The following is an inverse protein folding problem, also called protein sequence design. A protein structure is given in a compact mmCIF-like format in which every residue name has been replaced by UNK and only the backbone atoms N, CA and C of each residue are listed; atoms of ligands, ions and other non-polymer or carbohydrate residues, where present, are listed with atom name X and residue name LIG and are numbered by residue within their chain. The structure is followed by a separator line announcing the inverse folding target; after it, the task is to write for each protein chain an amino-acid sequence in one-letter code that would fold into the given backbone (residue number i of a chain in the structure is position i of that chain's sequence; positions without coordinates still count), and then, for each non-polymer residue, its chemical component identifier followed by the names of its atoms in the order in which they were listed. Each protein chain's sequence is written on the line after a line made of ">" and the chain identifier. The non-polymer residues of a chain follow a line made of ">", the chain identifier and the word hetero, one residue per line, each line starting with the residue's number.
data_IF_471905121870
#
_entry.id   IF_471905121870
#
_cell.length_a   1.000
_cell.length_b   1.000
_cell.length_c   1.000
_cell.angle_alpha   90.00
_cell.angle_beta   90.00
_cell.angle_gamma   90.00
#
_symmetry.space_group_name_H-M   'P 1'
#
loop_
_entity.id
_entity.type
_entity.pdbx_description
1 polymer ?
#
# COMPACT_ATOMS: atom_id res chain seq x y z
N UNK A 1 -28.14 34.29 1.74
CA UNK A 1 -27.46 33.09 2.84
C UNK A 1 -27.99 31.90 1.85
N UNK A 2 -27.39 31.47 0.90
CA UNK A 2 -27.50 30.24 0.39
C UNK A 2 -27.41 29.01 1.05
N UNK A 3 -28.10 28.09 1.98
CA UNK A 3 -27.80 27.01 3.06
C UNK A 3 -27.70 25.85 1.58
N UNK A 4 -26.36 25.72 1.67
CA UNK A 4 -24.85 24.84 1.36
C UNK A 4 -25.71 23.52 1.79
N UNK A 5 -26.39 22.16 1.18
CA UNK A 5 -27.16 21.35 1.67
C UNK A 5 -26.37 20.50 2.27
N UNK A 6 -26.34 19.82 3.27
CA UNK A 6 -25.08 18.95 4.45
C UNK A 6 -24.40 18.30 3.97
N UNK A 7 -25.60 17.35 2.70
CA UNK A 7 -25.25 16.40 1.81
C UNK A 7 -23.75 17.00 0.94
N UNK A 8 -23.68 18.00 0.12
CA UNK A 8 -23.06 18.41 -0.51
C UNK A 8 -21.77 19.16 0.24
N UNK A 9 -21.94 19.27 1.39
CA UNK A 9 -20.62 20.01 2.29
C UNK A 9 -19.95 18.37 2.67
N UNK A 10 -20.91 17.57 2.75
CA UNK A 10 -20.33 16.23 3.19
C UNK A 10 -19.38 15.77 2.17
N UNK A 11 -19.62 15.70 0.53
CA UNK A 11 -19.36 15.18 -0.18
C UNK A 11 -17.82 15.85 -0.65
N UNK A 12 -17.59 17.18 -0.26
CA UNK A 12 -16.44 17.84 -0.73
C UNK A 12 -15.67 18.24 0.53
N UNK A 13 -16.34 17.80 1.91
CA UNK A 13 -15.17 17.82 3.24
C UNK A 13 -14.62 16.60 3.36
N UNK A 14 -15.49 15.81 3.07
CA UNK A 14 -15.06 14.01 3.15
C UNK A 14 -13.50 13.87 3.03
N UNK A 15 -12.75 14.34 1.81
CA UNK A 15 -11.44 13.63 1.59
C UNK A 15 -10.58 14.28 2.57
N UNK A 16 -11.37 16.08 3.20
CA UNK A 16 -10.04 16.85 4.07
C UNK A 16 -10.19 15.75 5.58
N UNK A 17 -11.52 15.68 5.76
CA UNK A 17 -11.79 14.81 7.42
C UNK A 17 -11.36 13.50 7.37
N UNK A 18 -11.42 12.83 6.06
CA UNK A 18 -10.38 11.30 5.95
C UNK A 18 -9.13 11.79 6.09
N UNK A 19 -8.55 12.85 5.42
CA UNK A 19 -7.16 13.34 5.59
C UNK A 19 -6.71 13.41 6.95
N UNK A 20 -7.44 14.67 7.84
CA UNK A 20 -7.16 14.41 9.28
C UNK A 20 -7.31 13.27 10.28
N UNK A 21 -8.38 12.74 9.64
CA UNK A 21 -8.33 11.30 10.54
C UNK A 21 -7.51 9.67 10.20
N UNK A 22 -7.04 10.26 8.73
CA UNK A 22 -5.54 9.45 8.69
C UNK A 22 -4.15 9.77 9.05
N UNK A 23 -4.18 11.25 9.56
CA UNK A 23 -3.21 12.17 9.97
C UNK A 23 -3.19 11.60 11.41
N UNK A 24 -4.33 11.43 12.42
CA UNK A 24 -4.64 11.46 13.52
C UNK A 24 -3.82 9.87 13.81
N UNK A 25 -4.87 8.91 13.21
CA UNK A 25 -4.44 7.48 13.30
C UNK A 25 -2.95 7.10 12.95
N UNK A 26 -2.20 7.67 11.96
CA UNK A 26 -0.66 7.73 12.18
C UNK A 26 -0.01 8.71 13.03
N UNK A 27 -0.89 8.94 14.58
CA UNK A 27 0.24 9.49 15.06
C UNK A 27 0.60 10.94 15.11
N UNK A 28 -0.16 11.74 13.92
CA UNK A 28 -0.09 13.32 13.51
C UNK A 28 -1.20 13.85 13.63
N UNK A 29 -1.09 15.15 14.42
CA UNK A 29 -2.06 15.84 14.31
C UNK A 29 -2.79 16.06 13.34
N UNK A 30 -4.17 16.52 13.88
CA UNK A 30 -5.22 16.86 12.17
C UNK A 30 -4.75 17.88 11.58
N UNK A 31 -3.99 18.87 11.67
CA UNK A 31 -3.75 20.15 11.19
C UNK A 31 -2.48 20.06 10.54
N UNK A 32 -1.39 18.66 10.78
CA UNK A 32 0.02 18.86 10.29
C UNK A 32 0.55 18.42 9.29
N UNK A 33 1.03 19.05 8.85
CA UNK A 33 2.06 18.90 7.34
C UNK A 33 2.32 17.90 7.58
N UNK A 34 2.59 17.12 7.28
CA UNK A 34 2.78 15.42 7.05
C UNK A 34 4.16 15.45 5.80
N UNK A 35 5.28 15.68 6.29
CA UNK A 35 6.83 15.22 5.55
C UNK A 35 6.35 13.91 5.28
N UNK A 36 7.08 13.49 3.94
CA UNK A 36 7.01 12.14 3.64
C UNK A 36 8.93 11.90 4.32
N UNK A 37 8.93 10.84 4.73
CA UNK A 37 10.23 10.67 5.11
C UNK A 37 11.27 10.26 4.05
N UNK A 38 12.72 10.46 3.97
CA UNK A 38 13.23 10.23 2.82
C UNK A 38 14.62 9.80 2.87
N UNK A 39 14.95 9.20 2.14
CA UNK A 39 16.27 8.63 2.26
C UNK A 39 17.92 9.90 1.89
N UNK A 40 17.57 10.94 2.34
CA UNK A 40 18.29 12.06 2.04
C UNK A 40 19.10 12.09 3.33
N UNK A 41 18.79 11.47 4.01
CA UNK A 41 19.24 11.32 5.23
C UNK A 41 20.66 10.52 5.62
N UNK A 42 20.79 9.44 4.34
CA UNK A 42 22.20 8.56 4.51
C UNK A 42 23.17 9.04 3.70
N UNK A 43 23.83 8.42 4.17
CA UNK A 43 25.49 8.62 2.93
C UNK A 43 25.02 8.06 1.58
N UNK A 44 26.21 7.63 0.50
CA UNK A 44 25.88 7.20 -0.41
C UNK A 44 26.05 5.93 -0.71
N UNK A 45 26.58 5.20 0.08
CA UNK A 45 27.18 3.91 0.06
C UNK A 45 25.98 2.90 0.90
N UNK A 46 25.05 4.25 2.03
CA UNK A 46 23.80 3.63 2.34
C UNK A 46 22.67 3.61 1.46
N UNK A 47 22.69 4.55 0.75
CA UNK A 47 21.47 4.78 -0.09
C UNK A 47 21.61 3.68 -1.70
N UNK A 48 23.20 3.40 -1.80
CA UNK A 48 23.25 2.20 -2.67
C UNK A 48 23.04 0.67 -2.08
N UNK A 49 23.40 0.32 -1.03
CA UNK A 49 23.04 -0.80 -0.27
C UNK A 49 21.27 -1.14 -0.36
N UNK A 50 20.70 0.28 0.42
CA UNK A 50 19.00 0.00 0.20
C UNK A 50 18.44 0.19 -1.53
N UNK A 51 19.24 0.54 -1.89
CA UNK A 51 18.34 0.32 -3.49
C UNK A 51 19.06 -0.94 -4.24
N UNK A 52 20.17 -1.72 -3.95
CA UNK A 52 20.18 -3.12 -4.26
C UNK A 52 19.67 -3.83 -3.40
N UNK A 53 18.55 -3.43 -2.09
CA UNK A 53 17.52 -4.57 -1.65
C UNK A 53 16.51 -3.87 -2.09
N UNK A 54 16.54 -3.13 -2.53
CA UNK A 54 14.87 -2.59 -3.14
C UNK A 54 14.84 -2.63 -4.61
N UNK A 55 15.99 -3.26 -5.32
CA UNK A 55 15.80 -3.99 -6.92
C UNK A 55 15.33 -5.63 -6.71
N UNK A 56 15.83 -6.23 -5.26
CA UNK A 56 15.06 -7.28 -5.15
C UNK A 56 13.97 -7.47 -4.77
N UNK A 57 13.92 -6.56 -3.48
CA UNK A 57 12.80 -6.73 -2.75
C UNK A 57 10.95 -6.28 -3.92
N UNK A 58 11.15 -5.36 -5.12
CA UNK A 58 10.75 -4.81 -5.52
C UNK A 58 10.64 -5.21 -7.15
N UNK A 59 11.48 -6.48 -7.51
CA UNK A 59 11.43 -6.75 -8.46
C UNK A 59 10.81 -7.25 -9.43
N UNK A 60 9.28 -7.45 -8.92
CA UNK A 60 8.55 -7.93 -9.77
C UNK A 60 7.64 -6.54 -10.50
N UNK A 61 7.73 -5.29 -9.73
CA UNK A 61 7.10 -3.98 -9.94
C UNK A 61 7.55 -2.86 -10.52
N UNK A 62 9.01 -3.04 -11.04
CA UNK A 62 10.07 -2.37 -11.67
C UNK A 62 10.33 -3.20 -12.59
N UNK A 63 11.30 -2.25 -13.75
CA UNK A 63 11.80 -3.33 -14.83
C UNK A 63 11.71 -3.78 -15.64
N UNK A 64 10.24 -3.82 -16.31
CA UNK A 64 9.31 -3.95 -17.47
C UNK A 64 9.53 -2.70 -18.65
N UNK A 65 10.20 -3.31 -19.79
CA UNK A 65 10.23 -2.58 -21.26
C UNK A 65 8.64 -1.74 -20.78
N UNK A 66 7.18 -1.60 -20.90
CA UNK A 66 6.47 -1.03 -20.96
C UNK A 66 6.16 -0.29 -19.29
N UNK A 67 6.27 1.33 -19.45
CA UNK A 67 6.61 1.75 -18.21
C UNK A 67 5.04 1.86 -17.61
N UNK A 68 3.70 1.41 -18.31
CA UNK A 68 2.62 1.49 -17.55
C UNK A 68 2.53 0.24 -16.23
N UNK A 69 3.14 -0.73 -16.48
CA UNK A 69 3.52 -2.04 -15.62
C UNK A 69 4.44 -1.62 -14.38
N UNK A 70 5.23 -0.81 -14.71
CA UNK A 70 5.93 -0.41 -13.54
C UNK A 70 5.53 0.80 -12.60
N UNK A 71 5.62 0.49 -11.20
CA UNK A 71 5.42 1.21 -9.83
C UNK A 71 6.89 2.53 -10.39
N UNK A 72 5.94 3.76 -9.90
CA UNK A 72 6.90 5.21 -10.27
C UNK A 72 7.84 4.77 -9.01
N UNK A 73 9.54 5.32 -9.81
CA UNK A 73 10.65 4.87 -8.94
C UNK A 73 10.50 5.72 -7.60
N UNK A 74 9.48 7.06 -7.40
CA UNK A 74 9.42 7.54 -5.81
C UNK A 74 9.08 7.09 -5.10
N UNK A 75 8.28 6.35 -5.58
CA UNK A 75 7.36 5.43 -4.64
C UNK A 75 7.58 4.54 -4.41
N UNK A 76 8.34 3.51 -4.92
CA UNK A 76 8.64 2.25 -4.57
C UNK A 76 10.09 2.82 -3.89
N UNK A 77 10.54 3.95 -3.52
CA UNK A 77 11.69 4.23 -2.85
C UNK A 77 10.97 4.65 -1.45
N UNK A 78 9.87 5.83 -1.56
CA UNK A 78 9.02 6.15 -0.38
C UNK A 78 8.70 4.86 0.38
N UNK A 79 8.20 3.24 -0.12
CA UNK A 79 8.26 2.50 0.14
C UNK A 79 9.22 1.48 1.00
N UNK A 80 10.30 1.59 0.37
CA UNK A 80 11.36 1.61 0.79
C UNK A 80 11.80 1.90 2.36
N UNK A 81 11.48 3.56 2.26
CA UNK A 81 11.69 3.87 3.60
C UNK A 81 10.91 3.58 4.60
N UNK A 82 9.89 3.62 4.44
CA UNK A 82 8.49 3.00 5.00
C UNK A 82 9.01 1.55 5.82
N UNK A 83 9.28 0.50 4.73
CA UNK A 83 10.08 -0.59 4.89
C UNK A 83 11.26 -1.19 5.88
N UNK A 84 11.92 -0.13 5.85
CA UNK A 84 13.14 0.24 6.28
C UNK A 84 13.01 0.17 7.97
N UNK A 85 11.81 1.45 7.71
CA UNK A 85 11.77 2.16 9.50
C UNK A 85 10.96 1.23 10.01
N UNK A 86 9.74 0.46 9.77
CA UNK A 86 8.91 -0.43 10.50
C UNK A 86 9.41 -1.50 10.56
N UNK A 87 10.39 -1.92 9.94
CA UNK A 87 11.33 -3.32 9.77
C UNK A 87 11.46 -3.66 11.52
N UNK A 88 12.23 -2.58 12.48
CA UNK A 88 12.80 -3.54 13.80
C UNK A 88 11.14 -3.36 14.49
N UNK A 89 10.14 -2.79 14.44
CA UNK A 89 8.93 -3.15 14.78
C UNK A 89 8.15 -4.57 14.88
N UNK A 90 8.39 -4.61 13.18
CA UNK A 90 7.17 -5.51 12.54
C UNK A 90 8.81 -6.92 13.01
N UNK A 91 9.70 -6.91 12.69
CA UNK A 91 10.74 -7.74 13.16
C UNK A 91 10.38 -8.12 15.20
N UNK A 92 9.93 -7.34 15.72
CA UNK A 92 9.99 -7.64 17.29
C UNK A 92 8.54 -7.68 17.21
N UNK A 93 7.62 -7.65 17.03
CA UNK A 93 6.45 -8.21 17.20
C UNK A 93 5.94 -9.80 16.58
N UNK A 94 6.51 -9.85 15.35
CA UNK A 94 6.88 -11.77 14.51
C UNK A 94 7.63 -11.51 13.90
N UNK A 95 8.72 -11.98 14.40
CA UNK A 95 9.71 -12.40 13.43
C UNK A 95 9.26 -13.77 12.32
N UNK A 96 8.44 -14.25 12.71
CA UNK A 96 8.14 -15.35 11.53
C UNK A 96 7.42 -14.65 10.69
N UNK A 97 6.71 -13.57 10.79
CA UNK A 97 5.63 -12.87 9.53
C UNK A 97 6.86 -13.14 8.18
N UNK A 98 5.52 -13.44 6.89
CA UNK A 98 6.31 -13.63 5.98
C UNK A 98 6.89 -12.46 5.09
N UNK A 99 7.01 -11.30 5.52
CA UNK A 99 7.54 -10.10 5.29
C UNK A 99 8.55 -9.92 5.58
N UNK A 100 8.93 -10.35 6.94
CA UNK A 100 9.94 -9.84 7.84
C UNK A 100 11.37 -11.22 7.16
N UNK A 101 10.66 -12.38 7.01
CA UNK A 101 11.37 -13.53 6.47
C UNK A 101 11.88 -13.05 5.06
N UNK A 102 10.86 -12.61 3.99
CA UNK A 102 11.39 -11.69 3.14
C UNK A 102 12.58 -10.54 3.42
N UNK A 103 12.58 -10.13 3.85
CA UNK A 103 13.70 -9.06 4.06
C UNK A 103 14.69 -9.49 4.34
N UNK A 104 14.83 -10.40 5.90
CA UNK A 104 15.94 -11.48 6.04
C UNK A 104 16.60 -12.36 5.08
N UNK A 105 15.32 -12.71 4.11
CA UNK A 105 16.18 -13.40 2.90
C UNK A 105 17.03 -12.80 1.82
N UNK A 106 16.30 -11.49 1.34
CA UNK A 106 16.74 -10.52 0.43
C UNK A 106 18.10 -9.44 0.97
N UNK A 107 18.28 -9.33 2.64
CA UNK A 107 19.34 -8.65 2.95
C UNK A 107 21.11 -10.04 2.55
N UNK A 108 20.28 -11.10 3.08
CA UNK A 108 21.27 -12.48 2.94
C UNK A 108 21.68 -12.03 1.51
N UNK A 109 20.65 -12.33 0.72
CA UNK A 109 21.03 -12.53 -1.14
C UNK A 109 21.74 -11.09 -1.44
N UNK A 110 21.53 -10.24 -0.73
CA UNK A 110 22.36 -8.87 -1.90
C UNK A 110 23.68 -8.85 -0.97
N UNK A 111 23.56 -9.50 0.49
CA UNK A 111 25.07 -8.89 0.82
C UNK A 111 24.75 -7.68 2.33
N UNK A 112 23.69 -7.49 2.17
CA UNK A 112 23.33 -6.37 3.47
C UNK A 112 23.65 -6.90 5.16
N UNK A 113 24.35 -6.24 6.05
CA UNK A 113 24.05 -6.65 7.30
C UNK A 113 22.46 -6.19 7.69
N UNK A 114 21.91 -7.13 8.14
CA UNK A 114 20.50 -7.12 8.56
C UNK A 114 20.57 -6.00 9.74
N UNK A 115 21.65 -5.75 10.61
CA UNK A 115 21.84 -5.26 12.32
C UNK A 115 21.98 -3.91 11.25
N UNK A 116 22.83 -3.73 10.59
CA UNK A 116 22.70 -2.15 10.02
C UNK A 116 21.13 -1.68 9.02
N UNK A 117 20.96 -2.52 8.66
CA UNK A 117 19.30 -2.29 8.44
C UNK A 117 18.15 -1.76 9.53
N UNK A 118 18.64 -2.98 10.25
CA UNK A 118 17.99 -2.48 11.81
C UNK A 118 18.50 -0.91 12.67
N UNK A 119 19.75 -0.74 12.34
CA UNK A 119 19.89 1.04 12.98
C UNK A 119 19.47 2.05 12.11
N UNK A 120 19.67 1.61 10.51
CA UNK A 120 19.17 2.18 9.73
C UNK A 120 16.91 2.78 10.13
N UNK A 121 16.93 1.62 10.31
CA UNK A 121 15.31 1.82 10.60
C UNK A 121 15.09 2.55 11.76
N UNK A 122 16.07 2.69 12.90
CA UNK A 122 15.95 3.01 13.97
C UNK A 122 16.06 4.94 14.02
N UNK A 123 17.07 5.12 12.82
CA UNK A 123 17.27 6.51 12.56
C UNK A 123 16.21 7.30 12.05
N UNK A 124 15.85 6.53 11.32
CA UNK A 124 14.59 7.22 10.26
C UNK A 124 13.15 7.35 11.42
N UNK A 125 13.06 6.12 12.19
CA UNK A 125 11.87 6.87 13.39
C UNK A 125 12.12 7.83 14.40
N UNK A 126 13.57 7.65 14.74
CA UNK A 126 13.93 9.07 15.70
C UNK A 126 13.76 10.90 14.62
N UNK A 127 14.31 10.68 13.47
CA UNK A 127 13.98 11.58 12.55
C UNK A 127 12.49 12.37 12.88
N UNK A 128 11.53 11.16 12.89
CA UNK A 128 9.91 11.17 12.97
C UNK A 128 9.90 12.30 14.43
N UNK A 129 10.38 11.55 15.23
CA UNK A 129 10.27 12.23 16.58
C UNK A 129 10.98 13.92 16.91
N UNK A 130 11.41 13.70 16.42
CA UNK A 130 12.18 15.22 16.49
C UNK A 130 11.45 16.15 15.63
N UNK A 131 11.05 15.84 14.03
CA UNK A 131 10.15 16.45 13.59
C UNK A 131 8.52 16.83 14.24
N UNK A 132 8.33 15.97 15.28
CA UNK A 132 7.00 15.83 15.73
C UNK A 132 7.49 16.86 16.93
N UNK A 133 8.33 17.05 17.58
CA UNK A 133 9.13 17.87 18.93
C UNK A 133 9.01 19.13 18.40
N UNK A 134 9.38 19.26 17.46
CA UNK A 134 10.14 20.85 16.38
C UNK A 134 9.01 21.67 16.56
N UNK A 135 7.93 20.95 15.85
CA UNK A 135 6.66 21.32 15.34
C UNK A 135 5.63 21.50 16.47
N UNK A 136 5.65 20.75 17.86
CA UNK A 136 4.96 21.05 18.81
C UNK A 136 6.11 22.22 19.81
N UNK A 137 6.96 22.10 20.16
CA UNK A 137 8.00 23.70 20.41
C UNK A 137 7.69 25.01 19.72
N UNK A 138 7.51 24.75 18.26
CA UNK A 138 7.33 25.98 17.07
C UNK A 138 5.35 26.77 17.96
N UNK A 139 4.46 25.63 18.16
CA UNK A 139 3.45 25.98 18.19
C UNK A 139 3.19 26.36 19.82
N UNK A 140 4.20 25.93 20.13
CA UNK A 140 4.16 26.74 21.94
C UNK A 140 4.98 27.95 21.94
N UNK A 141 5.68 28.31 21.23
CA UNK A 141 6.65 29.28 21.39
C UNK A 141 5.52 30.64 20.54
N UNK A 142 4.99 30.51 19.32
CA UNK A 142 3.75 30.99 19.09
C UNK A 142 2.81 31.43 19.64
N UNK A 143 2.41 30.53 20.75
CA UNK A 143 1.29 31.03 21.59
C UNK A 143 2.03 31.76 22.65
N UNK A 144 2.80 31.40 22.96
CA UNK A 144 3.84 32.55 24.24
C UNK A 144 3.94 33.70 23.58
N UNK A 145 4.23 33.76 22.43
CA UNK A 145 4.75 35.56 21.85
C UNK A 145 3.03 36.05 22.04
N UNK A 146 1.80 35.10 21.17
CA UNK A 146 0.72 35.80 20.74
C UNK A 146 0.34 35.93 22.36
N UNK A 147 0.42 35.37 23.56
CA UNK A 147 0.09 35.79 25.04
C UNK A 147 1.19 37.10 25.63
N UNK A 148 2.48 37.14 24.99
CA UNK A 148 3.13 38.33 25.71
C UNK A 148 2.59 39.84 24.73
N UNK A 149 1.94 39.65 23.45
CA UNK A 149 1.74 40.71 22.37
C UNK A 149 0.02 41.29 23.38
N UNK A 150 -0.84 40.19 23.73
CA UNK A 150 -1.97 40.35 24.47
C UNK A 150 -1.84 41.10 26.11
N UNK A 151 -0.64 40.65 26.77
CA UNK A 151 -0.51 40.98 27.99
C UNK A 151 0.16 42.72 27.35
N UNK A 152 1.34 42.68 27.13
CA UNK A 152 1.58 44.63 26.30
C UNK A 152 -0.03 45.16 26.23
N UNK A 153 -0.94 44.69 25.05
CA UNK A 153 -2.14 45.53 24.73
C UNK A 153 -3.10 45.86 25.94
N UNK A 154 -3.44 44.96 27.02
CA UNK A 154 -3.93 44.86 27.92
C UNK A 154 -3.28 46.03 29.12
N UNK A 155 -1.92 46.27 29.03
CA UNK A 155 -1.37 46.78 30.55
C UNK A 155 -1.57 47.90 29.85
N UNK A 156 -1.36 48.36 28.08
CA UNK A 156 -1.97 50.13 27.85
C UNK A 156 -3.09 49.91 28.33
N UNK A 157 -4.12 49.00 27.68
CA UNK A 157 -5.54 49.49 28.30
C UNK A 157 -5.42 49.54 29.51
N UNK A 158 -4.91 49.33 30.33
CA UNK A 158 -4.91 49.61 31.77
C UNK A 158 -4.29 51.27 32.02
N UNK A 159 -3.52 51.25 31.39
CA UNK A 159 -2.88 52.34 31.53
C UNK A 159 -3.62 53.67 31.69
N UNK A 160 -4.52 53.88 29.93
CA UNK A 160 -4.93 54.47 29.50
C UNK A 160 -6.46 54.83 30.30
N UNK A 161 -7.30 53.75 31.31
CA UNK A 161 -8.11 53.55 32.17
C UNK A 161 -7.84 53.76 33.03
N UNK A 162 -6.49 53.87 33.97
CA UNK A 162 -6.07 54.53 35.29
C UNK A 162 -6.09 56.04 34.45
N UNK A 163 -5.33 57.07 33.47
CA UNK A 163 -5.33 57.97 33.42
C UNK A 163 -6.35 58.91 33.12
N UNK A 164 -7.98 57.95 32.61
CA UNK A 164 -8.80 58.44 32.65
C UNK A 164 -9.56 58.52 33.90
N UNK A 165 -9.34 58.06 34.63
CA UNK A 165 -10.13 57.08 35.86
C UNK A 165 -9.51 59.10 36.87
N UNK A 166 -8.20 59.10 36.79
CA UNK A 166 -7.67 60.44 37.41
C UNK A 166 -8.37 61.64 36.89
N UNK A 167 -8.60 61.80 35.75
CA UNK A 167 -9.39 62.84 34.97
C UNK A 167 -10.96 62.90 35.24
N UNK A 168 -11.61 61.98 35.10
CA UNK A 168 -12.82 61.64 35.75
C UNK A 168 -12.69 62.42 37.63
N UNK A 169 -11.86 61.38 38.05
CA UNK A 169 -11.76 62.29 39.20
C UNK A 169 -11.74 63.71 39.91
N UNK A 170 -10.69 63.93 39.18
CA UNK A 170 -10.35 65.48 38.89
C UNK A 170 -11.63 65.82 38.46
N UNK A 171 -12.34 65.89 37.40
CA UNK A 171 -13.67 66.79 36.72
C UNK A 171 -14.92 66.56 37.63
N UNK A 172 -14.25 65.16 38.83
CA UNK A 172 -15.47 64.98 39.46
C UNK A 172 -15.31 65.63 41.55
N UNK A 173 -13.86 65.87 41.44
CA UNK A 173 -13.68 67.13 42.29
C UNK A 173 -14.38 68.30 42.17
N UNK A 174 -14.01 68.53 40.71
CA UNK A 174 -14.53 70.07 40.17
C UNK A 174 -15.86 70.17 40.40
N UNK A 175 -17.12 68.81 40.17
CA UNK A 175 -18.35 69.34 40.58
C UNK A 175 -18.92 68.48 41.39
N UNK A 176 -18.61 68.40 42.22
CA UNK A 176 -18.90 67.91 43.89
C UNK A 176 -18.87 68.69 44.63
N UNK A 177 -19.85 70.26 44.16
CA UNK A 177 -20.29 71.53 44.49
C UNK A 177 -21.91 71.44 44.45
N UNK A 178 -22.46 70.43 43.54
CA UNK A 178 -23.87 70.51 43.24
C UNK A 178 -24.63 69.12 43.78
N UNK A 179 -25.38 68.89 45.46
CA UNK A 179 -25.96 67.72 45.03
C UNK A 179 -26.82 66.96 43.57
N UNK A 180 -27.79 65.88 43.39
CA UNK A 180 -27.18 64.57 45.07
C UNK A 180 -28.15 63.64 44.02
N UNK A 181 -28.20 62.55 44.76
CA UNK A 181 -29.67 61.40 45.16
C UNK A 181 -29.69 60.65 43.52
N UNK A 182 -30.17 59.53 43.55
CA UNK A 182 -30.77 58.24 44.47
C UNK A 182 -30.73 57.32 43.33
N UNK A 183 -30.59 56.11 44.24
CA UNK A 183 -30.69 54.57 44.20
C UNK A 183 -31.27 53.63 42.51
N UNK A 184 -30.75 52.88 42.49
CA UNK A 184 -30.73 51.56 43.69
C UNK A 184 -30.92 50.21 42.36
N UNK A 185 -30.18 49.05 43.46
CA UNK A 185 -30.74 47.76 43.00
C UNK A 185 -30.23 46.67 42.15
N UNK A 186 -29.23 46.08 42.67
CA UNK A 186 -28.75 44.29 43.01
C UNK A 186 -29.26 43.82 41.86
N UNK A 187 -28.96 42.48 41.65
CA UNK A 187 -28.03 41.09 41.78
C UNK A 187 -27.37 41.15 40.53
N UNK A 188 -26.14 40.14 40.48
CA UNK A 188 -25.33 38.89 40.93
C UNK A 188 -25.68 37.29 40.32
N UNK A 189 -24.93 37.00 39.53
CA UNK A 189 -24.12 35.80 39.45
C UNK A 189 -25.31 34.11 39.36
N UNK A 190 -24.76 33.61 38.25
CA UNK A 190 -24.65 32.07 37.99
C UNK A 190 -24.94 31.59 36.57
N UNK A 191 -23.84 30.84 35.96
CA UNK A 191 -23.71 29.69 36.62
C UNK A 191 -24.54 28.15 35.70
N UNK A 192 -23.54 27.45 34.69
CA UNK A 192 -24.75 26.37 34.21
C UNK A 192 -23.75 25.89 33.18
N UNK A 193 -22.72 24.75 33.98
CA UNK A 193 -22.79 23.08 33.38
C UNK A 193 -23.00 22.72 32.54
N UNK A 194 -22.23 21.81 32.03
CA UNK A 194 -21.65 20.89 30.42
C UNK A 194 -21.99 19.76 31.09
N UNK A 195 -22.93 19.13 29.75
CA UNK A 195 -23.22 18.03 30.06
C UNK A 195 -22.34 17.39 28.62
N UNK A 196 -21.94 16.07 29.03
CA UNK A 196 -21.68 15.35 27.49
C UNK A 196 -21.08 13.86 27.34
N UNK A 197 -22.53 13.32 27.19
CA UNK A 197 -22.61 12.28 26.96
C UNK A 197 -22.70 11.46 25.33
N UNK A 198 -20.73 10.77 25.52
CA UNK A 198 -20.86 9.93 24.40
C UNK A 198 -21.90 8.50 24.06
N UNK A 199 -22.22 8.29 22.60
CA UNK A 199 -22.89 6.96 22.90
C UNK A 199 -21.49 6.27 21.95
N UNK A 200 -21.01 4.82 22.58
CA UNK A 200 -20.12 4.05 21.74
C UNK A 200 -20.85 3.00 20.39
N UNK A 201 -20.09 2.97 19.54
CA UNK A 201 -20.70 2.63 18.63
C UNK A 201 -20.25 0.86 17.87
N UNK A 202 -20.52 0.03 18.24
CA UNK A 202 -20.92 -1.23 17.56
C UNK A 202 -20.17 -1.42 16.23
N UNK A 203 -18.42 -1.98 15.89
CA UNK A 203 -18.21 -2.13 15.17
C UNK A 203 -18.57 -4.05 14.84
N UNK A 204 -19.58 -3.60 13.55
CA UNK A 204 -20.39 -5.22 13.17
C UNK A 204 -18.91 -5.56 11.88
N UNK A 205 -17.93 -6.26 11.80
CA UNK A 205 -16.97 -7.11 10.93
C UNK A 205 -17.37 -6.82 9.64
N UNK A 206 -16.73 -6.32 8.57
CA UNK A 206 -17.03 -6.10 6.72
C UNK A 206 -16.86 -7.45 6.44
N UNK A 207 -17.59 -7.68 5.65
CA UNK A 207 -17.38 -8.67 4.92
C UNK A 207 -16.51 -8.62 3.39
N UNK A 208 -15.79 -10.07 3.63
CA UNK A 208 -14.48 -10.03 2.46
C UNK A 208 -14.97 -9.71 0.90
N UNK A 209 -14.69 -8.52 0.34
CA UNK A 209 -14.87 -7.88 -1.58
C UNK A 209 -14.47 -9.06 -1.94
N UNK A 210 -14.98 -9.88 -3.02
CA UNK A 210 -15.15 -10.74 -4.09
C UNK A 210 -14.18 -10.17 -5.12
N UNK A 211 -12.69 -10.84 -4.94
CA UNK A 211 -11.94 -10.08 -5.93
C UNK A 211 -12.23 -10.48 -7.20
N UNK A 212 -11.65 -9.38 -8.13
CA UNK A 212 -11.35 -9.67 -9.87
C UNK A 212 -11.38 -11.34 -9.92
N UNK A 213 -12.13 -11.50 -11.08
CA UNK A 213 -11.16 -12.73 -11.69
C UNK A 213 -9.88 -12.91 -12.41
N UNK A 214 -8.98 -13.76 -11.56
CA UNK A 214 -7.58 -13.99 -12.12
C UNK A 214 -7.32 -14.43 -13.30
N UNK A 215 -7.23 -13.82 -14.43
CA UNK A 215 -6.92 -14.28 -15.85
C UNK A 215 -6.06 -15.57 -16.15
N UNK A 216 -5.68 -16.21 -17.03
CA UNK A 216 -4.97 -17.11 -17.98
C UNK A 216 -3.51 -16.70 -17.32
N UNK A 217 -2.98 -15.24 -18.30
CA UNK A 217 -1.78 -15.05 -18.91
C UNK A 217 -1.43 -14.62 -17.29
N UNK A 218 -2.06 -13.62 -16.51
CA UNK A 218 -1.89 -13.75 -14.49
C UNK A 218 -1.35 -14.74 -13.99
N UNK A 219 -1.89 -16.17 -14.12
CA UNK A 219 -1.41 -16.96 -13.29
C UNK A 219 -0.29 -17.52 -14.08
N UNK A 220 0.07 -17.40 -15.36
CA UNK A 220 1.15 -18.18 -16.53
C UNK A 220 2.13 -16.82 -16.05
N UNK A 221 2.28 -15.73 -15.92
CA UNK A 221 3.31 -14.41 -15.36
C UNK A 221 3.45 -14.63 -14.13
N UNK A 222 3.07 -15.25 -12.93
CA UNK A 222 2.86 -15.52 -11.88
C UNK A 222 3.95 -16.35 -12.07
N UNK A 223 3.54 -18.17 -12.53
CA UNK A 223 4.52 -19.11 -12.68
C UNK A 223 5.81 -18.68 -13.20
N UNK A 224 5.96 -17.88 -13.83
CA UNK A 224 7.47 -17.73 -14.27
C UNK A 224 8.21 -16.74 -13.61
N UNK A 225 7.69 -16.11 -13.31
CA UNK A 225 8.29 -14.33 -12.41
C UNK A 225 8.24 -14.93 -10.92
N UNK A 226 6.99 -15.28 -10.49
CA UNK A 226 7.48 -15.30 -8.53
C UNK A 226 8.59 -15.81 -8.24
N UNK A 227 8.95 -15.10 -7.12
CA UNK A 227 10.14 -15.31 -6.44
C UNK A 227 9.42 -15.40 -5.25
N UNK A 228 10.10 -16.68 -4.09
CA UNK A 228 10.40 -18.72 -4.83
C UNK A 228 9.12 -18.58 -5.53
N UNK A 229 10.07 -19.33 -6.76
CA UNK A 229 8.83 -20.39 -7.77
C UNK A 229 7.90 -21.51 -7.38
N UNK A 230 6.57 -21.06 -8.49
CA UNK A 230 5.87 -22.12 -7.62
C UNK A 230 6.23 -23.84 -7.48
N UNK A 231 7.01 -23.94 -8.11
CA UNK A 231 7.44 -25.50 -8.35
C UNK A 231 8.34 -25.21 -7.00
N UNK A 232 9.10 -24.73 -6.77
CA UNK A 232 9.98 -24.29 -5.64
C UNK A 232 9.79 -23.93 -3.80
N UNK A 233 8.39 -23.91 -4.44
CA UNK A 233 7.44 -23.53 -3.00
C UNK A 233 7.22 -25.40 -1.98
N UNK A 234 7.65 -25.42 -0.84
CA UNK A 234 7.27 -26.44 0.20
C UNK A 234 5.67 -26.69 0.16
N UNK A 235 4.95 -27.33 1.14
CA UNK A 235 3.98 -27.76 1.30
C UNK A 235 2.91 -26.65 2.21
N UNK A 236 3.18 -25.31 1.28
CA UNK A 236 2.32 -24.53 1.93
C UNK A 236 0.93 -24.34 1.58
N UNK A 237 -0.04 -23.88 2.58
CA UNK A 237 -1.26 -24.33 2.55
C UNK A 237 -2.24 -23.96 1.06
N UNK A 238 -1.63 -23.69 0.25
CA UNK A 238 -2.01 -23.16 -0.83
C UNK A 238 -1.78 -24.11 -2.39
N UNK A 239 -1.73 -25.63 -1.54
CA UNK A 239 -1.23 -26.46 -2.71
C UNK A 239 -2.30 -26.84 -3.53
N UNK A 240 -3.71 -26.32 -3.42
CA UNK A 240 -4.70 -26.79 -4.62
C UNK A 240 -4.58 -25.60 -5.58
N UNK A 241 -4.31 -24.50 -5.45
CA UNK A 241 -4.09 -23.53 -6.61
C UNK A 241 -2.90 -23.41 -7.47
N UNK A 242 -1.53 -23.61 -6.30
CA UNK A 242 -0.23 -24.17 -6.95
C UNK A 242 -0.73 -25.53 -8.39
N UNK A 243 -1.32 -26.50 -8.14
CA UNK A 243 -1.89 -27.44 -8.46
C UNK A 243 -2.60 -26.85 -9.92
N UNK A 244 -3.76 -25.97 -9.57
CA UNK A 244 -4.42 -25.34 -10.82
C UNK A 244 -3.67 -24.39 -11.57
N UNK A 245 -2.87 -23.66 -10.86
CA UNK A 245 -2.18 -23.03 -11.93
C UNK A 245 -1.31 -24.13 -12.37
N UNK A 246 -0.25 -24.88 -11.85
CA UNK A 246 0.30 -26.04 -12.93
C UNK A 246 -0.78 -26.58 -14.35
N UNK A 247 -1.32 -26.80 -13.87
CA UNK A 247 -2.69 -27.46 -15.04
C UNK A 247 -3.24 -26.31 -15.75
N UNK A 248 -3.09 -24.97 -16.01
CA UNK A 248 -3.63 -24.14 -16.33
C UNK A 248 -2.29 -23.90 -17.48
N UNK A 249 -1.14 -23.68 -16.80
CA UNK A 249 0.09 -23.30 -17.34
C UNK A 249 0.18 -24.37 -18.73
N UNK A 250 0.45 -25.63 -18.04
CA UNK A 250 0.49 -26.98 -19.36
C UNK A 250 -0.59 -26.87 -20.33
N UNK A 251 -2.14 -26.26 -19.91
CA UNK A 251 -2.96 -26.17 -20.99
C UNK A 251 -2.47 -24.86 -22.09
N UNK A 252 -1.93 -24.17 -21.25
CA UNK A 252 -1.66 -22.51 -22.14
C UNK A 252 -0.05 -23.26 -23.07
N UNK A 253 0.57 -24.09 -22.77
CA UNK A 253 1.60 -24.08 -23.36
C UNK A 253 0.93 -24.93 -24.76
N UNK A 254 -0.07 -25.92 -24.76
CA UNK A 254 -0.66 -26.49 -25.84
C UNK A 254 -0.42 -25.42 -26.91
N UNK A 255 -1.05 -24.13 -26.68
CA UNK A 255 -1.33 -23.33 -27.64
C UNK A 255 -0.21 -22.16 -28.06
N UNK A 256 0.82 -22.44 -27.47
CA UNK A 256 1.93 -22.51 -28.23
C UNK A 256 2.47 -22.67 -29.74
N UNK A 257 2.40 -21.79 -30.62
CA UNK A 257 3.25 -22.72 -32.29
C UNK A 257 4.50 -22.39 -32.11
N UNK A 258 4.93 -23.46 -32.60
CA UNK A 258 6.31 -22.69 -33.35
C UNK A 258 7.69 -22.92 -31.89
N UNK A 259 7.11 -23.50 -31.06
CA UNK A 259 8.27 -23.57 -29.72
C UNK A 259 8.19 -22.40 -28.84
N UNK A 260 9.24 -21.87 -27.92
CA UNK A 260 9.34 -20.95 -27.15
C UNK A 260 10.96 -21.34 -26.63
N UNK A 261 11.33 -20.07 -25.87
CA UNK A 261 12.56 -20.23 -24.84
C UNK A 261 12.82 -19.04 -24.00
N UNK A 262 12.38 -19.17 -23.05
CA UNK A 262 12.22 -18.87 -21.16
C UNK A 262 13.38 -19.00 -21.02
N UNK A 263 14.63 -18.25 -20.68
CA UNK A 263 15.43 -17.89 -20.40
C UNK A 263 15.82 -17.12 -19.40
N UNK A 264 15.68 -17.45 -17.99
CA UNK A 264 15.88 -16.80 -16.70
C UNK A 264 17.03 -15.84 -16.62
N UNK A 265 17.91 -16.20 -17.33
CA UNK A 265 19.13 -15.55 -17.36
C UNK A 265 19.31 -14.46 -18.63
N UNK A 266 18.71 -14.31 -19.04
CA UNK A 266 17.92 -13.42 -20.22
C UNK A 266 17.71 -11.79 -19.91
N UNK A 267 18.44 -10.98 -20.29
CA UNK A 267 17.62 -9.47 -20.17
C UNK A 267 16.50 -9.48 -21.09
N UNK A 268 15.29 -9.04 -20.25
CA UNK A 268 14.16 -9.14 -20.64
C UNK A 268 12.84 -10.62 -20.27
N UNK A 269 13.47 -11.72 -19.45
CA UNK A 269 12.96 -12.38 -19.66
C UNK A 269 11.65 -12.30 -19.17
N UNK A 270 11.25 -11.27 -18.14
CA UNK A 270 9.39 -11.24 -17.79
C UNK A 270 9.03 -10.67 -18.98
N UNK A 271 9.53 -9.62 -19.69
CA UNK A 271 8.98 -9.34 -20.65
C UNK A 271 8.15 -10.05 -21.90
N UNK A 272 9.20 -11.29 -21.94
CA UNK A 272 9.02 -12.30 -23.14
C UNK A 272 7.71 -13.20 -22.52
N UNK A 273 8.09 -13.37 -21.02
CA UNK A 273 6.76 -14.29 -20.13
C UNK A 273 5.67 -13.42 -20.24
N UNK A 274 5.77 -12.36 -20.37
CA UNK A 274 4.73 -11.76 -20.52
C UNK A 274 4.03 -11.63 -22.20
N UNK A 275 4.98 -11.35 -22.75
CA UNK A 275 4.38 -11.43 -24.02
C UNK A 275 3.63 -12.47 -24.60
N UNK A 276 4.59 -13.61 -24.39
CA UNK A 276 4.16 -15.42 -24.48
C UNK A 276 3.15 -15.51 -24.09
N UNK A 277 2.71 -15.51 -22.68
CA UNK A 277 1.06 -15.75 -21.54
C UNK A 277 0.37 -14.78 -22.34
N UNK A 278 0.15 -13.71 -22.78
CA UNK A 278 -0.58 -12.92 -23.40
C UNK A 278 -0.77 -13.54 -25.02
N UNK A 279 -0.03 -13.93 -25.75
CA UNK A 279 -0.34 -14.99 -26.56
C UNK A 279 -1.13 -16.25 -26.64
N UNK A 280 -0.37 -16.93 -25.45
CA UNK A 280 -0.97 -18.21 -25.64
C UNK A 280 -2.51 -17.99 -24.76
N UNK A 281 -2.88 -16.96 -23.84
CA UNK A 281 -3.91 -16.66 -23.26
C UNK A 281 -5.08 -16.43 -24.78
N UNK A 282 -4.90 -15.57 -25.64
CA UNK A 282 -5.59 -15.03 -27.01
C UNK A 282 -5.66 -16.40 -28.03
N UNK A 283 -5.09 -17.01 -27.72
CA UNK A 283 -5.27 -18.14 -28.99
C UNK A 283 -5.99 -19.39 -28.41
N UNK A 284 -5.91 -19.67 -26.63
CA UNK A 284 -6.31 -20.63 -25.94
C UNK A 284 -8.30 -19.78 -25.80
N UNK A 285 -7.79 -18.51 -25.69
CA UNK A 285 -9.00 -17.74 -25.87
C UNK A 285 -9.94 -18.25 -27.44
N UNK A 286 -9.60 -17.83 -28.17
CA UNK A 286 -9.68 -18.77 -30.20
C UNK A 286 -9.96 -19.99 -29.87
N UNK A 287 -9.64 -20.60 -29.57
CA UNK A 287 -9.99 -21.85 -29.56
C UNK A 287 -10.92 -22.53 -28.28
N UNK A 288 -11.53 -22.07 -27.31
CA UNK A 288 -12.47 -22.18 -26.62
C UNK A 288 -13.59 -21.09 -27.24
N UNK A 289 -13.61 -20.10 -28.04
CA UNK A 289 -14.81 -19.53 -28.77
C UNK A 289 -15.03 -20.68 -29.63
N UNK A 290 -14.48 -21.08 -30.63
CA UNK A 290 -15.06 -21.89 -31.51
C UNK A 290 -15.72 -23.34 -30.99
N UNK A 291 -15.09 -23.53 -29.85
CA UNK A 291 -15.80 -24.74 -29.30
C UNK A 291 -17.32 -24.27 -28.34
N UNK A 292 -17.61 -23.48 -28.27
CA UNK A 292 -18.77 -22.02 -28.10
C UNK A 292 -18.66 -21.78 -26.41
N UNK A 293 -17.57 -21.82 -25.79
CA UNK A 293 -16.85 -21.77 -24.28
C UNK A 293 -17.04 -19.93 -24.05
N UNK A 294 -17.81 -19.41 -23.23
CA UNK A 294 -17.53 -18.11 -22.98
C UNK A 294 -16.37 -18.06 -21.65
N UNK A 295 -15.58 -18.98 -21.25
CA UNK A 295 -14.96 -19.16 -20.43
C UNK A 295 -14.03 -18.25 -20.42
N UNK A 296 -13.44 -17.30 -19.71
CA UNK A 296 -12.66 -16.16 -19.44
C UNK A 296 -11.32 -16.14 -18.38
N UNK A 297 -12.21 -16.71 -17.34
CA UNK A 297 -11.05 -16.57 -15.97
C UNK A 297 -10.76 -17.78 -15.98
N UNK A 298 -9.24 -17.71 -15.30
CA UNK A 298 -8.49 -19.20 -15.21
C UNK A 298 -9.07 -20.48 -14.44
N UNK A 299 -10.01 -20.04 -13.65
CA UNK A 299 -10.71 -21.45 -12.84
C UNK A 299 -11.68 -21.88 -13.57
N UNK A 300 -12.80 -21.02 -14.27
CA UNK A 300 -13.39 -21.02 -15.20
C UNK A 300 -12.78 -21.92 -16.67
N UNK A 301 -11.71 -21.22 -17.08
CA UNK A 301 -11.20 -22.23 -18.17
C UNK A 301 -10.42 -22.81 -18.18
N UNK A 302 -9.82 -22.80 -16.92
CA UNK A 302 -9.19 -24.73 -16.19
C UNK A 302 -10.10 -25.81 -16.36
N UNK A 303 -11.47 -25.56 -15.72
CA UNK A 303 -12.93 -26.39 -15.72
C UNK A 303 -12.91 -27.05 -17.17
N UNK A 304 -13.09 -26.02 -18.14
CA UNK A 304 -13.34 -26.45 -19.36
C UNK A 304 -12.45 -27.18 -20.47
N UNK A 305 -11.16 -26.74 -19.70
CA UNK A 305 -9.62 -27.63 -20.33
C UNK A 305 -9.67 -29.00 -19.73
N UNK A 306 -10.06 -29.27 -18.46
CA UNK A 306 -10.52 -30.29 -18.05
C UNK A 306 -11.53 -31.56 -18.75
N UNK A 307 -12.41 -30.67 -19.38
CA UNK A 307 -13.52 -31.50 -19.78
C UNK A 307 -13.34 -31.57 -21.42
N UNK A 308 -12.53 -30.78 -22.47
CA UNK A 308 -12.17 -31.34 -23.33
C UNK A 308 -10.79 -31.99 -23.15
N UNK A 309 -10.36 -31.96 -22.50
CA UNK A 309 -9.06 -33.16 -22.48
C UNK A 309 -9.52 -34.53 -22.20
N UNK A 310 -10.70 -34.56 -21.13
CA UNK A 310 -10.90 -36.21 -20.81
C UNK A 310 -11.65 -36.12 -22.33
N UNK A 311 -12.55 -35.51 -22.91
CA UNK A 311 -12.97 -36.11 -24.78
C UNK A 311 -11.86 -35.98 -25.45
N UNK A 312 -10.50 -36.00 -25.02
CA UNK A 312 -9.71 -35.97 -26.64
C UNK A 312 -9.58 -34.91 -27.29
N UNK A 313 -10.20 -33.58 -26.84
CA UNK A 313 -9.88 -32.72 -28.27
C UNK A 313 -9.22 -31.89 -28.35
N UNK A 314 -8.11 -32.05 -27.45
CA UNK A 314 -6.77 -31.86 -27.23
C UNK A 314 -5.52 -32.68 -28.03
N UNK A 315 -5.81 -33.38 -28.02
CA UNK A 315 -4.55 -34.81 -28.35
C UNK A 315 -3.72 -33.98 -29.05
N UNK A 316 -4.39 -33.75 -30.41
CA UNK A 316 -3.58 -32.80 -31.33
C UNK A 316 -2.54 -31.92 -31.29
N UNK A 317 -3.27 -30.99 -30.21
CA UNK A 317 -2.38 -30.14 -29.56
C UNK A 317 -1.04 -30.47 -28.82
N UNK A 318 -1.64 -31.86 -27.51
CA UNK A 318 -0.42 -32.40 -27.39
C UNK A 318 0.36 -33.27 -27.98
N UNK A 319 0.50 -33.72 -28.99
CA UNK A 319 0.95 -34.41 -29.91
C UNK A 319 2.15 -33.35 -30.86
N UNK A 320 1.38 -32.16 -30.89
CA UNK A 320 2.54 -30.64 -31.92
C UNK A 320 2.70 -30.51 -30.81
N UNK A 321 2.63 -30.40 -29.27
CA UNK A 321 4.08 -29.80 -28.17
C UNK A 321 4.66 -30.72 -28.04
N UNK A 322 4.33 -31.76 -28.17
CA UNK A 322 5.45 -33.12 -27.93
C UNK A 322 6.59 -33.13 -29.35
N UNK A 323 6.40 -33.04 -30.33
CA UNK A 323 7.07 -32.68 -31.50
C UNK A 323 7.67 -31.46 -31.11
N UNK A 324 7.29 -30.69 -30.41
CA UNK A 324 8.13 -29.50 -30.20
C UNK A 324 9.09 -29.34 -29.54
N UNK A 325 8.66 -30.42 -28.18
CA UNK A 325 9.61 -30.46 -27.02
C UNK A 325 10.87 -31.04 -27.54
N UNK A 326 10.42 -32.18 -28.06
CA UNK A 326 11.44 -33.59 -29.27
C UNK A 326 12.78 -32.54 -30.03
N UNK A 327 11.96 -31.86 -30.33
CA UNK A 327 12.85 -31.50 -31.42
C UNK A 327 13.82 -29.94 -30.85
N UNK A 328 13.52 -30.16 -29.50
CA UNK A 328 14.32 -28.70 -28.50
C UNK A 328 14.06 -27.17 -28.84
N UNK A 329 13.04 -27.56 -29.41
CA UNK A 329 12.48 -26.01 -29.49
C UNK A 329 11.62 -25.53 -28.51
N UNK A 330 11.60 -25.76 -27.32
CA UNK A 330 11.22 -25.81 -26.04
C UNK A 330 12.15 -25.74 -25.01
N UNK A 331 12.68 -24.24 -24.29
CA UNK A 331 13.16 -24.17 -23.53
C UNK A 331 12.78 -23.00 -21.68
N UNK A 332 11.76 -23.87 -21.57
CA UNK A 332 11.24 -23.72 -20.43
C UNK A 332 11.93 -23.80 -19.21
N UNK A 333 11.87 -23.26 -17.79
CA UNK A 333 12.64 -23.18 -16.63
C UNK A 333 12.10 -24.17 -15.74
N UNK A 334 10.78 -24.49 -15.64
CA UNK A 334 10.17 -25.14 -14.92
C UNK A 334 10.67 -26.45 -15.09
N UNK A 335 9.93 -27.65 -13.68
CA UNK A 335 10.57 -28.86 -13.75
C UNK A 335 10.17 -29.96 -14.68
N UNK A 336 10.73 -31.04 -15.36
CA UNK A 336 10.00 -31.91 -16.50
C UNK A 336 9.02 -32.33 -16.04
N UNK A 337 8.43 -32.53 -14.31
CA UNK A 337 7.54 -33.11 -13.54
C UNK A 337 6.21 -32.39 -13.69
N UNK A 338 6.67 -30.91 -14.35
CA UNK A 338 5.18 -29.70 -14.72
C UNK A 338 5.47 -29.51 -15.99
N UNK A 339 5.62 -30.06 -17.07
CA UNK A 339 5.74 -29.97 -18.56
C UNK A 339 4.98 -31.21 -19.12
N UNK A 340 5.20 -32.60 -18.40
CA UNK A 340 4.48 -33.71 -18.83
C UNK A 340 3.22 -34.24 -17.91
N UNK A 341 2.47 -33.42 -17.30
CA UNK A 341 1.45 -33.63 -16.36
C UNK A 341 0.58 -34.40 -17.31
N UNK A 342 -0.10 -33.32 -18.28
CA UNK A 342 -0.49 -33.97 -19.61
C UNK A 342 -1.01 -35.40 -20.24
N UNK A 343 0.03 -35.85 -20.00
CA UNK A 343 0.69 -37.15 -20.71
C UNK A 343 0.37 -37.94 -19.43
N UNK A 344 0.20 -38.26 -18.54
CA UNK A 344 0.22 -38.67 -17.18
C UNK A 344 -1.40 -38.69 -17.20
N UNK A 345 -2.02 -38.10 -17.28
CA UNK A 345 -3.61 -37.38 -17.32
C UNK A 345 -4.34 -38.67 -17.95
N UNK A 346 -3.58 -38.84 -19.79
CA UNK A 346 -4.31 -39.31 -20.59
C UNK A 346 -4.40 -40.78 -20.54
N UNK A 347 -3.43 -41.38 -19.22
CA UNK A 347 -2.95 -42.65 -19.50
C UNK A 347 -3.78 -43.07 -17.95
N UNK A 348 -4.39 -42.52 -17.26
CA UNK A 348 -5.39 -42.72 -16.47
C UNK A 348 -7.03 -42.62 -16.97
N UNK A 349 -7.24 -42.07 -17.88
CA UNK A 349 -8.63 -42.24 -18.63
C UNK A 349 -8.53 -43.06 -19.86
N UNK A 350 -7.92 -44.00 -19.99
CA UNK A 350 -7.61 -44.97 -21.30
C UNK A 350 -7.78 -46.40 -19.80
N UNK A 351 -8.35 -46.11 -18.75
CA UNK A 351 -8.69 -47.67 -17.71
C UNK A 351 -9.92 -47.14 -16.82
#
# INVERSE_FOLDING_TARGET
>A
MTATNKAFAYVFNTSNEDQKVARVLSGWPAGATVVAPSLEIFDAATKKELARMQAVLFASCIGMQDNKYNINNEVVTLLMVYLTRSYPMLKALCASAPLVKRIDTVAKQVGVNIEAFVAWGTLLRNCKVQASEAVSMSTMNSFAEQQTDMIQVLTEQNKRLMDRIQDVEATLAASASTAGQSVGTMPLAKGAKRDASVPESDVVPAKKSRGEAIMPSTLWFEWFTLVPRPWNQGNDGNRQRRSDMKLLVDFMRLFIEGGYSLDENKDGYRDEVLKLGKSAEMKLGLYLKEKGIKAKAGGACLKKLRELHCAGHLDAHIQRFDALFRAGLVEDPSPLSSINQLRQLQLNASI
#
